data_IF_530927635612
#
_entry.id   IF_530927635612
#
_cell.length_a   1.000
_cell.length_b   1.000
_cell.length_c   1.000
_cell.angle_alpha   90.00
_cell.angle_beta   90.00
_cell.angle_gamma   90.00
#
_symmetry.space_group_name_H-M   'P 1'
#
loop_
_entity.id
_entity.type
_entity.pdbx_description
1 polymer ?
#
# COMPACT_ATOMS: atom_id res chain seq x y z
N UNK A 1 -29.76 27.15 43.79
CA UNK A 1 -30.40 26.12 43.19
C UNK A 1 -30.91 26.30 41.70
N UNK A 2 -30.08 25.21 40.62
CA UNK A 2 -29.65 24.16 40.79
C UNK A 2 -28.32 24.06 39.43
N UNK A 3 -27.23 23.50 39.95
CA UNK A 3 -26.18 23.51 39.34
C UNK A 3 -26.17 22.19 38.54
N UNK A 4 -26.44 22.51 37.08
CA UNK A 4 -26.36 21.49 36.11
C UNK A 4 -24.95 21.03 35.63
N UNK A 5 -24.44 19.71 35.61
CA UNK A 5 -23.55 18.80 35.84
C UNK A 5 -22.80 19.13 34.75
N UNK A 6 -21.37 19.41 34.53
CA UNK A 6 -20.56 19.48 33.57
C UNK A 6 -20.55 18.04 33.00
N UNK A 7 -20.72 16.93 31.60
CA UNK A 7 -20.33 15.75 31.23
C UNK A 7 -18.64 15.81 30.61
N UNK A 8 -18.57 14.95 31.12
CA UNK A 8 -16.61 15.14 30.56
C UNK A 8 -16.58 14.40 29.05
N UNK A 9 -16.39 15.50 28.52
CA UNK A 9 -15.65 15.51 27.10
C UNK A 9 -15.56 13.78 26.53
N UNK A 10 -16.49 13.51 26.18
CA UNK A 10 -15.99 11.90 25.38
C UNK A 10 -15.20 12.36 24.10
N UNK A 11 -14.05 12.18 24.22
CA UNK A 11 -13.16 12.16 22.85
C UNK A 11 -13.77 11.07 21.48
N UNK A 12 -14.72 11.93 20.51
CA UNK A 12 -15.00 11.33 19.66
C UNK A 12 -14.05 10.78 18.92
N UNK A 13 -12.67 11.35 18.76
CA UNK A 13 -11.35 11.00 17.85
C UNK A 13 -11.22 9.80 18.26
N UNK A 14 -11.58 8.80 19.31
CA UNK A 14 -11.04 6.96 19.88
C UNK A 14 -12.06 6.59 19.34
N UNK A 15 -13.13 7.13 18.92
CA UNK A 15 -14.04 5.92 18.51
C UNK A 15 -14.34 5.99 17.00
N UNK A 16 -13.51 6.90 16.74
CA UNK A 16 -13.74 7.44 15.31
C UNK A 16 -12.22 6.51 14.80
N UNK A 17 -11.19 6.61 15.10
CA UNK A 17 -9.83 6.08 15.26
C UNK A 17 -10.22 4.41 15.51
N UNK A 18 -11.58 4.18 15.86
CA UNK A 18 -11.67 2.34 16.37
C UNK A 18 -12.33 2.07 15.25
N UNK A 19 -13.13 2.92 14.65
CA UNK A 19 -14.21 2.32 13.36
C UNK A 19 -13.08 2.47 12.51
N UNK A 20 -12.65 3.54 11.95
CA UNK A 20 -11.11 2.40 10.91
C UNK A 20 -10.06 1.79 10.92
N UNK A 21 -9.91 1.57 11.43
CA UNK A 21 -9.21 0.26 12.23
C UNK A 21 -10.05 -1.13 12.05
N UNK A 22 -11.47 -0.97 12.27
CA UNK A 22 -12.41 -2.05 12.49
C UNK A 22 -12.30 -1.90 10.59
N UNK A 23 -12.44 -0.82 10.06
CA UNK A 23 -13.08 -1.09 8.50
C UNK A 23 -11.50 -1.74 7.89
N UNK A 24 -10.03 -1.32 8.26
CA UNK A 24 -9.24 -1.57 7.42
C UNK A 24 -9.06 -3.57 7.38
N UNK A 25 -9.06 -3.67 8.77
CA UNK A 25 -9.09 -5.27 9.43
C UNK A 25 -10.04 -6.01 8.72
N UNK A 26 -11.17 -5.89 8.25
CA UNK A 26 -12.52 -6.37 7.41
C UNK A 26 -11.93 -6.10 6.49
N UNK A 27 -11.59 -5.02 5.41
CA UNK A 27 -11.35 -5.32 4.03
C UNK A 27 -10.05 -6.07 3.26
N UNK A 28 -8.68 -5.81 4.80
CA UNK A 28 -8.07 -6.58 4.42
C UNK A 28 -8.17 -8.28 4.26
N UNK A 29 -9.13 -8.99 5.26
CA UNK A 29 -9.64 -10.06 5.46
C UNK A 29 -10.39 -10.59 4.26
N UNK A 30 -11.05 -9.74 3.65
CA UNK A 30 -11.68 -9.67 2.43
C UNK A 30 -10.77 -10.35 1.33
N UNK A 31 -9.55 -9.89 0.96
CA UNK A 31 -8.74 -9.71 0.19
C UNK A 31 -7.67 -11.37 0.16
N UNK A 32 -7.48 -11.61 1.31
CA UNK A 32 -6.76 -12.97 0.86
C UNK A 32 -7.83 -14.39 1.13
N UNK A 33 -7.39 -14.90 -0.34
CA UNK A 33 -8.47 -16.38 0.11
C UNK A 33 -7.62 -17.45 0.96
N UNK A 34 -8.56 -17.48 1.72
CA UNK A 34 -8.15 -18.58 2.49
C UNK A 34 -7.74 -17.98 4.14
N UNK A 35 -8.15 -16.88 4.33
CA UNK A 35 -7.64 -16.05 5.34
C UNK A 35 -9.22 -16.79 6.55
N UNK A 36 -8.98 -17.01 7.68
CA UNK A 36 -9.88 -17.81 8.58
C UNK A 36 -10.45 -16.52 9.23
N UNK A 37 -12.17 -15.97 9.32
CA UNK A 37 -12.79 -15.11 9.11
C UNK A 37 -12.97 -15.35 11.02
N UNK A 38 -13.21 -13.48 10.95
CA UNK A 38 -12.82 -12.94 12.50
C UNK A 38 -13.46 -13.58 13.85
N UNK A 39 -14.59 -14.58 13.24
CA UNK A 39 -14.99 -15.26 14.07
C UNK A 39 -14.58 -16.72 14.12
N UNK A 40 -14.22 -17.45 13.51
CA UNK A 40 -13.35 -17.91 13.35
C UNK A 40 -11.64 -17.77 14.40
N UNK A 41 -11.40 -16.79 13.96
CA UNK A 41 -9.98 -16.24 14.75
C UNK A 41 -10.43 -16.40 16.49
N UNK A 42 -11.59 -15.50 16.82
CA UNK A 42 -12.15 -15.06 17.76
C UNK A 42 -12.33 -16.58 18.68
N UNK A 43 -12.78 -17.32 18.14
CA UNK A 43 -13.40 -19.05 18.61
C UNK A 43 -12.02 -19.56 18.89
N UNK A 44 -10.70 -19.43 17.91
CA UNK A 44 -9.48 -20.18 18.33
C UNK A 44 -8.91 -19.23 20.25
N UNK A 45 -9.23 -18.07 19.83
CA UNK A 45 -8.24 -17.26 21.37
C UNK A 45 -9.14 -17.57 22.38
N UNK A 46 -10.54 -17.66 22.25
CA UNK A 46 -11.45 -18.29 23.33
C UNK A 46 -11.25 -19.68 24.17
N UNK A 47 -10.78 -20.50 23.56
CA UNK A 47 -10.21 -22.00 23.63
C UNK A 47 -8.89 -21.90 24.31
N UNK A 48 -7.84 -20.83 24.05
CA UNK A 48 -6.79 -21.02 24.94
C UNK A 48 -7.10 -20.72 26.24
N UNK A 49 -8.10 -19.55 26.48
CA UNK A 49 -8.53 -19.27 27.84
C UNK A 49 -9.36 -20.20 28.54
N UNK A 50 -10.08 -21.57 27.87
CA UNK A 50 -10.22 -22.46 28.45
C UNK A 50 -9.14 -23.63 28.64
N UNK A 51 -7.77 -23.21 28.21
CA UNK A 51 -6.59 -24.14 28.82
C UNK A 51 -6.24 -23.47 30.32
N UNK A 52 -6.43 -22.14 30.58
CA UNK A 52 -6.15 -21.46 31.63
C UNK A 52 -6.78 -21.60 32.82
N UNK A 53 -7.89 -22.02 32.32
CA UNK A 53 -9.16 -22.51 33.65
C UNK A 53 -9.12 -23.59 34.46
N UNK A 54 -8.29 -24.62 34.11
CA UNK A 54 -8.07 -26.28 34.47
C UNK A 54 -7.64 -25.77 36.21
N UNK A 55 -7.94 -24.99 37.03
CA UNK A 55 -7.83 -25.86 38.21
C UNK A 55 -6.83 -26.40 38.64
N UNK A 56 -6.41 -25.41 39.40
CA UNK A 56 -5.34 -25.78 40.11
C UNK A 56 -5.20 -26.67 41.31
N UNK A 57 -5.02 -28.38 41.35
CA UNK A 57 -4.79 -28.71 42.27
C UNK A 57 -3.32 -28.86 42.06
N UNK A 58 -3.07 -28.50 43.51
CA UNK A 58 -1.85 -28.78 44.12
C UNK A 58 -1.66 -29.79 44.55
N UNK A 59 -0.95 -31.13 43.86
CA UNK A 59 -0.07 -31.65 44.36
C UNK A 59 1.28 -31.06 44.79
N UNK A 60 1.31 -31.35 46.16
CA UNK A 60 3.06 -30.94 46.59
C UNK A 60 4.08 -31.44 46.41
N UNK A 61 4.21 -31.56 44.53
CA UNK A 61 5.92 -31.74 44.44
C UNK A 61 6.80 -31.26 45.35
N UNK A 62 7.52 -31.68 45.69
CA UNK A 62 8.89 -31.21 46.84
C UNK A 62 10.07 -30.14 45.64
N UNK A 63 10.49 -29.41 46.12
CA UNK A 63 11.43 -28.66 45.09
C UNK A 63 11.56 -29.13 44.19
N UNK A 64 12.62 -30.79 44.63
CA UNK A 64 13.62 -31.32 43.70
C UNK A 64 12.23 -32.11 42.66
N UNK A 65 11.30 -32.67 42.50
CA UNK A 65 10.13 -32.93 41.71
C UNK A 65 10.18 -31.52 40.43
N UNK A 66 9.87 -30.68 40.98
CA UNK A 66 9.82 -29.58 40.20
C UNK A 66 11.22 -29.26 39.14
N UNK A 67 11.68 -29.33 39.37
CA UNK A 67 13.60 -29.32 38.83
C UNK A 67 13.30 -30.59 37.65
N UNK A 68 13.23 -31.75 38.12
CA UNK A 68 13.06 -32.80 37.29
C UNK A 68 11.85 -32.56 36.01
N UNK A 69 10.95 -32.54 36.57
CA UNK A 69 10.18 -31.52 35.35
C UNK A 69 10.36 -30.83 34.45
N UNK A 70 10.85 -29.71 34.63
CA UNK A 70 11.71 -28.85 33.82
C UNK A 70 12.50 -29.04 32.95
N UNK A 71 13.23 -30.02 33.41
CA UNK A 71 14.34 -30.06 32.70
C UNK A 71 14.74 -31.85 31.99
N UNK A 72 13.23 -32.34 31.95
CA UNK A 72 12.03 -33.50 31.27
C UNK A 72 12.10 -32.58 29.97
N UNK A 73 10.89 -31.70 30.02
CA UNK A 73 10.45 -31.13 29.57
C UNK A 73 11.57 -30.31 28.06
N UNK A 74 12.60 -28.69 28.98
CA UNK A 74 13.35 -29.04 28.13
C UNK A 74 14.33 -30.32 27.35
N UNK A 75 14.68 -31.24 27.97
CA UNK A 75 15.01 -31.88 27.05
C UNK A 75 14.44 -32.60 25.51
N UNK A 76 13.24 -32.93 26.07
CA UNK A 76 11.94 -32.98 25.07
C UNK A 76 11.65 -32.36 24.00
N UNK A 77 12.13 -30.62 24.49
CA UNK A 77 12.06 -29.44 23.09
C UNK A 77 13.62 -29.49 22.53
N UNK A 78 14.08 -29.79 23.15
CA UNK A 78 15.45 -29.61 22.51
C UNK A 78 15.83 -30.75 20.93
N UNK A 79 15.22 -32.35 21.99
CA UNK A 79 15.04 -33.56 21.21
C UNK A 79 13.94 -33.58 19.73
N UNK A 80 12.77 -32.77 19.97
CA UNK A 80 12.16 -32.49 19.18
C UNK A 80 12.53 -31.99 17.54
N UNK A 81 13.44 -30.81 18.37
CA UNK A 81 13.79 -29.56 17.29
C UNK A 81 14.97 -29.98 16.39
N UNK A 82 15.57 -31.11 16.85
CA UNK A 82 16.62 -31.88 15.90
C UNK A 82 16.19 -32.68 14.97
N UNK A 83 15.37 -33.13 15.54
CA UNK A 83 14.68 -34.31 14.46
C UNK A 83 13.83 -33.83 13.64
N UNK A 84 13.34 -32.75 13.79
CA UNK A 84 12.71 -31.77 12.83
C UNK A 84 13.55 -31.26 11.72
N UNK A 85 14.84 -31.29 12.11
CA UNK A 85 15.64 -30.23 11.09
C UNK A 85 16.34 -31.11 10.30
N UNK A 86 16.33 -32.92 10.88
CA UNK A 86 17.08 -33.65 9.91
C UNK A 86 16.13 -34.18 8.69
N UNK A 87 15.01 -33.98 8.80
CA UNK A 87 13.94 -34.63 7.69
C UNK A 87 14.05 -33.44 7.09
N UNK A 88 14.17 -32.56 6.81
CA UNK A 88 14.29 -31.47 5.12
C UNK A 88 15.51 -31.79 4.27
N UNK A 89 16.19 -32.75 4.33
CA UNK A 89 16.68 -32.70 2.95
C UNK A 89 16.10 -32.70 1.90
N UNK A 90 16.06 -32.00 0.57
CA UNK A 90 16.21 -32.14 -0.72
C UNK A 90 15.17 -32.87 -0.91
N UNK A 91 13.78 -31.75 -1.36
CA UNK A 91 13.24 -31.99 -2.79
C UNK A 91 13.81 -30.51 -3.63
N UNK A 92 14.49 -31.31 -4.46
CA UNK A 92 15.08 -30.15 -5.21
C UNK A 92 14.02 -29.78 -5.95
N UNK A 93 13.25 -28.05 -5.73
CA UNK A 93 12.39 -27.39 -6.71
C UNK A 93 12.70 -27.27 -8.23
N UNK A 94 12.48 -28.28 -9.00
CA UNK A 94 12.69 -28.24 -10.40
C UNK A 94 12.20 -27.17 -10.75
N UNK A 95 12.70 -25.75 -10.76
CA UNK A 95 11.64 -24.68 -11.01
C UNK A 95 11.55 -24.95 -12.24
N UNK A 96 10.37 -25.10 -12.91
CA UNK A 96 10.45 -25.20 -14.87
C UNK A 96 11.17 -23.45 -14.99
N UNK A 97 11.77 -23.63 -16.64
CA UNK A 97 12.41 -22.20 -17.17
C UNK A 97 11.43 -21.54 -16.83
N UNK A 98 11.22 -19.78 -16.65
CA UNK A 98 10.14 -18.92 -16.53
C UNK A 98 9.95 -18.97 -18.54
N UNK A 99 8.98 -19.02 -18.61
CA UNK A 99 9.10 -18.32 -20.03
C UNK A 99 9.43 -17.59 -20.60
N UNK A 100 10.73 -17.01 -21.45
CA UNK A 100 10.83 -16.05 -22.17
C UNK A 100 10.09 -15.08 -22.44
N UNK A 101 9.89 -13.67 -22.35
CA UNK A 101 9.13 -12.77 -22.35
C UNK A 101 8.19 -12.75 -23.73
N UNK A 102 7.12 -13.03 -23.93
CA UNK A 102 6.27 -13.13 -24.80
C UNK A 102 6.47 -11.57 -25.21
N UNK A 103 6.56 -11.35 -25.96
CA UNK A 103 6.61 -9.82 -26.80
C UNK A 103 5.17 -9.71 -26.61
N UNK A 104 5.22 -8.69 -25.66
CA UNK A 104 3.63 -8.39 -24.95
C UNK A 104 3.03 -6.99 -25.87
N UNK A 105 1.96 -7.79 -26.07
CA UNK A 105 0.35 -6.99 -26.90
C UNK A 105 0.42 -5.30 -26.67
N UNK A 106 0.78 -4.67 -27.58
CA UNK A 106 0.92 -3.48 -27.53
C UNK A 106 -0.47 -3.16 -27.04
N UNK A 107 -0.54 -2.30 -25.46
CA UNK A 107 -1.52 -1.72 -25.02
C UNK A 107 -2.73 -0.79 -26.54
N UNK A 108 -3.24 -1.18 -26.80
CA UNK A 108 -4.24 -0.93 -27.81
C UNK A 108 -4.88 0.29 -27.77
N UNK A 109 -4.92 1.22 -28.59
CA UNK A 109 -5.04 2.38 -28.86
C UNK A 109 -6.71 2.79 -28.52
N UNK A 110 -7.47 1.40 -28.28
CA UNK A 110 -9.17 1.70 -28.10
C UNK A 110 -9.41 1.61 -26.98
N UNK A 111 -10.41 2.62 -26.92
CA UNK A 111 -11.21 3.11 -25.46
C UNK A 111 -12.33 1.92 -25.18
N UNK A 112 -12.51 1.44 -23.72
CA UNK A 112 -13.67 0.97 -23.34
C UNK A 112 -12.62 -0.45 -22.70
N UNK A 113 -13.41 -2.01 -22.33
CA UNK A 113 -12.77 -2.84 -21.66
C UNK A 113 -11.41 -2.99 -22.04
N UNK A 114 -10.46 -3.42 -21.42
CA UNK A 114 -9.12 -4.53 -21.79
C UNK A 114 -9.26 -5.23 -21.10
N UNK A 115 -9.01 -6.56 -22.10
CA UNK A 115 -8.89 -7.78 -21.61
C UNK A 115 -7.79 -7.95 -20.04
N UNK A 116 -7.65 -9.01 -19.79
CA UNK A 116 -7.09 -9.59 -18.87
C UNK A 116 -5.94 -10.04 -19.59
N UNK A 117 -4.41 -9.72 -18.92
CA UNK A 117 -2.94 -10.05 -19.75
C UNK A 117 -2.29 -9.04 -19.38
N UNK A 118 -0.60 -9.51 -19.85
CA UNK A 118 0.10 -8.60 -19.73
C UNK A 118 0.52 -7.63 -21.66
N UNK A 119 0.66 -6.59 -21.11
CA UNK A 119 0.76 -5.63 -21.97
C UNK A 119 2.05 -4.86 -22.40
N UNK A 120 2.38 -4.22 -23.46
CA UNK A 120 3.60 -3.54 -23.37
C UNK A 120 2.94 -1.99 -23.49
N UNK A 121 3.41 -0.88 -22.56
CA UNK A 121 2.99 0.35 -22.27
C UNK A 121 3.99 1.77 -22.61
N UNK A 122 3.55 2.10 -23.40
CA UNK A 122 4.36 3.69 -23.54
C UNK A 122 2.95 4.80 -23.27
N UNK A 123 2.98 5.07 -22.03
CA UNK A 123 1.64 6.03 -21.89
C UNK A 123 2.48 7.72 -21.64
N UNK A 124 1.96 7.65 -20.55
CA UNK A 124 2.67 9.97 -20.78
C UNK A 124 4.29 9.78 -20.34
N UNK A 125 4.95 8.36 -20.87
CA UNK A 125 6.37 8.94 -20.39
C UNK A 125 6.84 8.25 -21.89
N UNK A 126 8.02 8.37 -22.32
CA UNK A 126 8.56 7.86 -23.36
C UNK A 126 9.43 6.65 -23.31
N UNK A 127 9.86 6.06 -21.70
CA UNK A 127 9.89 4.84 -21.46
C UNK A 127 9.02 4.02 -21.28
N UNK A 128 9.79 2.76 -21.82
CA UNK A 128 8.13 1.79 -22.24
C UNK A 128 8.23 0.63 -21.14
N UNK A 129 7.03 0.17 -20.46
CA UNK A 129 7.08 -0.70 -19.83
C UNK A 129 6.20 -1.38 -19.93
N UNK A 130 6.06 -2.78 -19.10
CA UNK A 130 4.79 -4.38 -19.19
C UNK A 130 4.06 -3.96 -18.06
N UNK A 131 2.81 -3.87 -18.28
CA UNK A 131 2.05 -3.68 -17.29
C UNK A 131 0.76 -5.23 -17.29
N UNK A 132 0.75 -5.65 -16.44
CA UNK A 132 -0.23 -6.82 -16.00
C UNK A 132 -1.05 -5.95 -15.79
N UNK A 133 -2.44 -6.36 -16.58
CA UNK A 133 -4.20 -5.43 -16.14
C UNK A 133 -4.61 -7.11 -15.83
N UNK A 134 -5.72 -7.23 -14.90
CA UNK A 134 -6.85 -7.90 -13.98
C UNK A 134 -7.58 -7.55 -14.92
N UNK A 135 -8.21 -8.75 -14.65
CA UNK A 135 -10.23 -8.79 -15.55
C UNK A 135 -10.79 -7.23 -14.40
N UNK A 136 -11.55 -6.31 -15.41
CA UNK A 136 -12.46 -5.72 -14.98
C UNK A 136 -11.65 -4.07 -15.08
N UNK A 137 -10.80 -3.93 -16.03
CA UNK A 137 -10.42 -2.59 -16.35
C UNK A 137 -10.80 -2.10 -17.75
N UNK A 138 -10.82 -1.01 -17.27
CA UNK A 138 -11.05 -0.22 -18.86
C UNK A 138 -9.82 0.89 -19.13
N UNK A 139 -9.96 1.18 -20.45
CA UNK A 139 -9.04 1.96 -20.78
C UNK A 139 -9.21 3.27 -21.69
N UNK A 140 -9.05 4.53 -21.13
CA UNK A 140 -9.59 5.59 -21.40
C UNK A 140 -8.89 6.27 -22.53
N UNK A 141 -9.58 7.30 -23.09
CA UNK A 141 -9.03 8.09 -24.66
C UNK A 141 -7.24 8.75 -24.16
N UNK A 142 -7.29 9.20 -23.24
CA UNK A 142 -6.15 9.30 -22.52
C UNK A 142 -4.75 8.54 -22.51
N UNK A 143 -5.20 7.51 -22.97
CA UNK A 143 -4.17 6.21 -22.57
C UNK A 143 -4.24 5.76 -21.13
N UNK A 144 -4.64 5.96 -19.86
CA UNK A 144 -4.36 5.31 -18.94
C UNK A 144 -5.33 4.41 -18.85
N UNK A 145 -5.07 3.37 -17.76
CA UNK A 145 -6.34 2.51 -17.17
C UNK A 145 -6.55 2.44 -16.33
N UNK A 146 -8.25 2.26 -15.87
CA UNK A 146 -8.46 2.07 -14.75
C UNK A 146 -9.67 0.77 -14.84
N UNK A 147 -10.24 0.55 -13.12
CA UNK A 147 -11.12 -0.18 -12.64
C UNK A 147 -12.00 0.39 -11.47
N UNK A 148 -13.37 0.30 -11.99
CA UNK A 148 -14.09 1.00 -11.02
C UNK A 148 -14.71 2.74 -12.02
N UNK A 149 -15.62 3.27 -11.42
CA UNK A 149 -15.30 4.74 -12.09
C UNK A 149 -14.03 5.35 -11.14
N UNK A 150 -13.10 5.76 -11.96
CA UNK A 150 -11.92 6.61 -11.80
C UNK A 150 -11.93 7.94 -11.00
N UNK A 151 -13.59 8.84 -10.65
CA UNK A 151 -13.90 9.73 -9.81
C UNK A 151 -14.88 9.52 -8.96
N UNK A 152 -14.67 8.33 -8.78
CA UNK A 152 -15.80 8.07 -7.59
C UNK A 152 -14.64 7.32 -6.21
N UNK A 153 -15.03 7.15 -5.49
CA UNK A 153 -14.26 6.35 -4.28
C UNK A 153 -13.96 4.81 -4.18
N UNK A 154 -15.06 4.45 -5.40
CA UNK A 154 -14.38 3.01 -5.70
C UNK A 154 -13.70 2.24 -7.21
N UNK A 155 -13.06 3.53 -7.30
CA UNK A 155 -11.88 3.56 -8.48
C UNK A 155 -10.62 3.31 -8.22
N UNK A 156 -9.94 3.12 -8.99
CA UNK A 156 -8.39 3.14 -8.81
C UNK A 156 -8.04 3.24 -10.27
N UNK A 157 -6.97 4.45 -10.86
CA UNK A 157 -6.62 4.61 -12.52
C UNK A 157 -4.89 4.20 -12.10
N UNK A 158 -4.64 3.61 -13.15
CA UNK A 158 -3.33 3.69 -13.14
C UNK A 158 -2.74 4.84 -14.26
N UNK A 159 -1.49 5.59 -13.80
CA UNK A 159 -0.99 6.29 -14.87
C UNK A 159 0.36 6.16 -14.47
N UNK A 160 1.41 6.70 -15.74
CA UNK A 160 2.70 7.04 -15.98
C UNK A 160 3.65 7.82 -16.42
N UNK A 161 4.52 8.59 -15.83
CA UNK A 161 4.71 9.89 -15.74
C UNK A 161 6.16 9.86 -16.10
N UNK A 162 6.67 10.79 -17.09
CA UNK A 162 8.22 11.62 -16.63
C UNK A 162 8.15 12.51 -16.10
N UNK A 163 8.93 12.95 -14.87
CA UNK A 163 8.60 13.40 -14.25
C UNK A 163 10.08 14.49 -14.34
N UNK A 164 9.90 15.58 -14.28
CA UNK A 164 11.44 16.28 -15.03
C UNK A 164 11.67 17.47 -14.06
N UNK A 165 10.03 18.06 -13.41
CA UNK A 165 9.86 19.24 -12.65
C UNK A 165 8.98 18.75 -11.18
N UNK A 166 9.12 19.51 -10.15
CA UNK A 166 7.84 19.62 -9.21
C UNK A 166 7.97 20.70 -8.77
N UNK A 167 6.34 21.57 -8.61
CA UNK A 167 6.08 22.59 -7.68
C UNK A 167 6.65 22.74 -6.32
N UNK A 168 7.00 23.83 -5.89
CA UNK A 168 7.29 23.97 -4.60
C UNK A 168 6.41 23.95 -3.74
N UNK A 169 5.16 24.35 -4.07
CA UNK A 169 3.68 24.53 -3.86
C UNK A 169 2.94 24.06 -4.37
N UNK A 170 2.14 22.76 -3.77
CA UNK A 170 0.52 22.32 -4.64
C UNK A 170 -0.30 23.13 -4.63
N UNK A 171 -0.59 23.63 -3.43
CA UNK A 171 -1.66 24.93 -3.11
C UNK A 171 -1.69 25.91 -3.82
N UNK A 172 -0.23 26.27 -3.79
CA UNK A 172 0.16 28.10 -4.21
C UNK A 172 1.26 27.85 -5.63
N UNK A 173 0.24 26.84 -6.72
CA UNK A 173 1.14 26.33 -7.82
C UNK A 173 1.44 27.70 -8.92
N UNK A 174 0.89 28.33 -9.03
CA UNK A 174 0.81 29.63 -9.92
C UNK A 174 1.74 30.68 -9.53
N UNK A 175 2.83 30.75 -10.19
CA UNK A 175 3.85 31.99 -10.34
C UNK A 175 5.21 31.12 -8.62
N UNK A 176 4.73 29.78 -8.41
CA UNK A 176 6.15 29.47 -7.84
C UNK A 176 7.06 28.90 -8.75
N UNK A 177 8.13 28.66 -8.11
CA UNK A 177 9.31 28.03 -8.45
C UNK A 177 9.12 26.79 -8.97
N UNK A 178 9.39 26.33 -10.26
CA UNK A 178 9.63 24.84 -10.63
C UNK A 178 11.10 24.36 -9.98
N UNK A 179 11.37 23.09 -8.95
CA UNK A 179 12.24 22.62 -8.93
C UNK A 179 12.63 21.47 -9.66
N UNK A 180 13.86 21.69 -10.93
CA UNK A 180 13.83 20.62 -11.69
C UNK A 180 14.77 19.40 -11.17
N UNK A 181 14.22 18.48 -11.70
CA UNK A 181 14.71 16.89 -11.17
C UNK A 181 15.54 16.25 -12.27
N UNK A 182 16.43 15.53 -12.32
CA UNK A 182 16.74 14.59 -13.24
C UNK A 182 17.16 12.98 -12.81
N UNK A 183 16.61 12.83 -11.20
CA UNK A 183 16.61 11.55 -10.78
C UNK A 183 15.49 11.17 -9.37
N UNK A 184 15.65 9.88 -9.71
CA UNK A 184 14.53 9.53 -8.20
C UNK A 184 14.76 10.24 -7.21
N UNK A 185 16.37 10.35 -6.67
CA UNK A 185 16.21 10.86 -5.25
C UNK A 185 16.50 12.40 -5.52
N UNK A 186 15.77 13.45 -6.15
CA UNK A 186 16.00 14.61 -6.54
C UNK A 186 14.11 14.70 -6.47
N UNK A 187 13.93 13.54 -7.63
CA UNK A 187 12.10 13.74 -7.11
C UNK A 187 11.51 13.54 -5.87
N UNK A 188 12.02 12.40 -4.95
CA UNK A 188 11.56 12.15 -4.00
C UNK A 188 12.21 13.49 -3.03
N UNK A 189 13.40 14.39 -2.81
CA UNK A 189 13.51 15.07 -2.04
C UNK A 189 12.64 16.49 -2.52
N UNK A 190 12.39 16.26 -3.68
CA UNK A 190 11.49 17.84 -4.30
C UNK A 190 9.85 17.22 -3.16
N UNK A 191 9.34 16.68 -3.51
CA UNK A 191 7.80 16.18 -3.14
C UNK A 191 7.85 15.77 -1.41
N UNK A 192 9.14 15.75 -1.24
CA UNK A 192 8.86 15.78 0.08
C UNK A 192 9.02 17.01 0.93
N UNK A 193 9.97 18.33 0.00
CA UNK A 193 9.81 19.71 0.54
C UNK A 193 8.83 20.38 -0.30
N UNK A 194 7.85 19.75 -1.05
CA UNK A 194 6.72 20.31 -1.19
C UNK A 194 5.80 20.72 -0.66
N UNK A 195 4.76 21.86 -0.32
CA UNK A 195 4.07 22.22 0.68
C UNK A 195 2.49 22.28 -0.11
N UNK A 196 1.80 22.26 1.19
CA UNK A 196 0.45 22.45 0.36
C UNK A 196 -0.65 20.72 0.71
N UNK A 197 -0.12 20.36 1.25
CA UNK A 197 -0.05 18.48 1.13
C UNK A 197 0.46 17.53 2.13
N UNK A 198 0.03 16.74 2.53
CA UNK A 198 0.24 15.73 3.03
C UNK A 198 1.36 14.66 2.33
N UNK A 199 2.36 13.86 3.10
CA UNK A 199 3.12 13.02 2.57
C UNK A 199 3.48 11.94 3.04
N UNK A 200 3.12 11.18 3.41
CA UNK A 200 3.88 9.94 4.20
C UNK A 200 5.27 9.89 4.01
N UNK A 201 5.91 9.55 4.67
CA UNK A 201 7.37 8.81 4.74
C UNK A 201 7.85 7.91 3.29
N UNK A 202 8.88 8.72 2.64
CA UNK A 202 9.45 7.96 1.81
C UNK A 202 9.84 6.52 1.85
N UNK A 203 9.45 5.48 1.55
CA UNK A 203 10.11 4.22 1.98
C UNK A 203 10.69 3.32 0.26
N UNK A 204 11.70 3.01 0.45
CA UNK A 204 12.54 2.25 -0.47
C UNK A 204 12.01 1.09 -0.55
N UNK A 205 11.34 0.73 -1.94
CA UNK A 205 10.84 -0.96 -2.54
C UNK A 205 11.64 -1.00 -3.62
N UNK A 206 10.87 -2.36 -4.42
CA UNK A 206 10.53 -3.04 -5.49
C UNK A 206 9.93 -2.65 -6.06
N UNK A 207 9.62 -2.24 -7.30
CA UNK A 207 8.52 -2.04 -8.57
C UNK A 207 8.89 -2.81 -9.55
N UNK A 208 8.21 -3.81 -10.03
CA UNK A 208 8.64 -4.03 -11.59
C UNK A 208 10.00 -4.64 -11.79
N UNK A 209 10.40 -5.38 -10.27
CA UNK A 209 12.24 -5.89 -10.56
C UNK A 209 13.39 -5.01 -9.93
N UNK A 210 12.59 -3.34 -10.04
CA UNK A 210 13.71 -2.54 -10.16
C UNK A 210 13.29 -1.77 -8.84
N UNK A 211 14.81 -1.18 -8.18
CA UNK A 211 14.62 -0.02 -7.09
C UNK A 211 13.87 1.11 -7.10
N UNK A 212 13.04 1.35 -5.90
CA UNK A 212 12.06 2.17 -6.43
C UNK A 212 11.43 2.98 -4.83
N UNK A 213 11.43 4.49 -4.91
CA UNK A 213 10.70 4.46 -3.51
C UNK A 213 9.07 5.01 -3.98
N UNK A 214 8.95 4.39 -2.56
CA UNK A 214 6.94 4.82 -2.62
C UNK A 214 6.79 5.27 -1.52
N UNK A 215 5.74 6.74 -1.96
CA UNK A 215 5.54 7.72 -1.30
C UNK A 215 3.73 7.84 -1.10
N UNK A 216 3.21 8.05 -0.93
CA UNK A 216 1.70 8.50 -0.56
C UNK A 216 1.53 10.16 -0.51
N UNK A 217 0.44 10.51 -1.56
CA UNK A 217 0.16 11.66 -1.25
C UNK A 217 -1.53 11.54 -0.82
N UNK A 218 -1.81 12.15 0.35
CA UNK A 218 -3.41 11.81 0.98
C UNK A 218 -3.73 13.55 1.18
N UNK A 219 -4.80 13.30 0.40
CA UNK A 219 -5.86 14.87 0.80
C UNK A 219 -6.63 14.16 0.91
N UNK A 220 -7.26 14.75 2.24
CA UNK A 220 -8.40 14.52 3.15
C UNK A 220 -9.51 14.88 2.62
N UNK A 221 -10.65 14.21 2.78
CA UNK A 221 -12.36 14.52 2.35
C UNK A 221 -12.42 15.83 3.23
N UNK A 222 -11.87 16.48 4.19
CA UNK A 222 -12.18 17.66 5.20
C UNK A 222 -10.97 18.72 4.37
N UNK A 223 -10.55 18.46 3.21
CA UNK A 223 -9.51 19.21 2.44
C UNK A 223 -10.00 20.79 1.67
N UNK A 224 -9.71 21.83 2.59
CA UNK A 224 -10.10 23.27 2.07
C UNK A 224 -9.54 23.93 1.15
N UNK A 225 -9.23 23.63 -0.06
CA UNK A 225 -8.63 24.31 -1.16
C UNK A 225 -9.33 25.87 -1.34
N UNK A 226 -10.14 26.38 -0.62
CA UNK A 226 -10.06 28.20 -0.55
C UNK A 226 -9.33 29.34 -0.76
N UNK A 227 -8.14 28.25 -0.02
CA UNK A 227 -7.21 29.50 0.61
C UNK A 227 -5.82 29.09 -0.77
N UNK A 228 -5.90 28.44 -1.87
CA UNK A 228 -4.88 28.17 -2.71
C UNK A 228 -5.65 28.54 -4.41
N UNK A 229 -4.60 28.55 -5.11
CA UNK A 229 -4.65 29.16 -6.92
C UNK A 229 -6.05 28.17 -7.18
N UNK A 230 -6.56 27.22 -6.89
CA UNK A 230 -7.48 26.17 -7.34
C UNK A 230 -7.74 25.28 -6.36
N UNK A 231 -9.43 24.96 -6.53
CA UNK A 231 -9.60 24.20 -4.99
C UNK A 231 -8.74 22.70 -5.52
N UNK A 232 -8.38 21.84 -6.60
CA UNK A 232 -7.40 20.94 -6.54
C UNK A 232 -5.98 21.30 -6.49
N UNK A 233 -5.30 20.13 -5.88
CA UNK A 233 -3.80 20.64 -5.51
C UNK A 233 -3.06 20.22 -6.90
N UNK A 234 -1.76 20.57 -7.33
CA UNK A 234 -1.10 20.67 -8.14
C UNK A 234 0.59 20.27 -8.01
N UNK A 235 0.64 18.76 -8.34
CA UNK A 235 1.99 18.08 -7.58
C UNK A 235 3.09 18.62 -8.78
N UNK A 236 2.87 18.70 -10.20
CA UNK A 236 4.21 18.70 -10.81
C UNK A 236 3.40 18.88 -11.98
N UNK A 237 4.15 19.91 -12.66
CA UNK A 237 3.96 19.87 -14.44
C UNK A 237 3.75 18.83 -15.34
N UNK A 238 3.13 18.87 -16.60
CA UNK A 238 3.65 18.16 -18.00
C UNK A 238 4.99 18.00 -18.17
N UNK A 239 5.50 16.14 -18.07
CA UNK A 239 6.96 15.84 -18.04
C UNK A 239 7.62 16.15 -19.57
N UNK A 240 6.09 15.64 -20.96
CA UNK A 240 6.86 15.85 -22.11
C UNK A 240 5.47 16.57 -23.11
N UNK A 241 5.35 17.87 -22.50
CA UNK A 241 4.48 19.08 -23.32
C UNK A 241 3.91 18.45 -24.68
N UNK A 242 2.25 18.84 -24.78
CA UNK A 242 1.57 18.50 -25.73
C UNK A 242 0.41 18.90 -24.88
N UNK A 243 0.07 18.35 -24.00
CA UNK A 243 -1.17 18.36 -23.19
C UNK A 243 -0.99 19.33 -22.04
N UNK A 244 -1.85 19.67 -21.61
CA UNK A 244 -1.50 20.67 -19.87
C UNK A 244 -2.11 19.98 -18.83
N UNK A 245 -2.14 17.99 -19.35
CA UNK A 245 -2.29 17.39 -18.10
C UNK A 245 -1.26 17.37 -17.08
N UNK A 246 -2.19 17.85 -15.84
CA UNK A 246 -1.38 17.94 -14.71
C UNK A 246 -1.85 16.94 -13.30
N UNK A 247 -0.91 16.93 -12.53
CA UNK A 247 -1.79 15.98 -11.78
C UNK A 247 -2.24 16.77 -10.66
N UNK A 248 -3.59 16.42 -10.57
CA UNK A 248 -4.76 16.90 -9.84
C UNK A 248 -4.95 16.09 -8.81
N UNK A 249 -4.65 16.62 -7.74
CA UNK A 249 -5.31 15.71 -6.63
C UNK A 249 -6.57 16.82 -5.46
N UNK A 250 -7.42 15.81 -5.56
CA UNK A 250 -8.84 16.15 -4.88
C UNK A 250 -9.09 16.05 -3.41
N UNK A 251 -10.04 16.37 -2.48
CA UNK A 251 -10.23 16.12 -1.50
C UNK A 251 -10.76 14.53 -1.65
N UNK A 252 -9.99 13.91 -0.67
CA UNK A 252 -10.89 12.19 -0.12
C UNK A 252 -9.91 11.20 -1.31
N UNK A 253 -8.89 11.79 -2.01
CA UNK A 253 -7.98 11.00 -2.58
C UNK A 253 -6.83 10.61 -1.98
N UNK A 254 -6.23 9.50 -2.30
CA UNK A 254 -5.19 8.76 -2.40
C UNK A 254 -4.05 8.09 -2.96
N UNK A 255 -3.11 9.07 -3.66
CA UNK A 255 -2.58 8.72 -4.43
C UNK A 255 -0.63 8.34 -4.20
N UNK A 256 -0.83 7.04 -4.58
CA UNK A 256 0.30 6.01 -4.16
C UNK A 256 1.43 6.24 -5.29
N UNK A 257 2.67 7.06 -4.84
CA UNK A 257 3.54 7.08 -6.18
C UNK A 257 4.92 6.18 -6.05
N UNK A 258 5.03 5.45 -7.25
CA UNK A 258 6.47 4.67 -7.42
C UNK A 258 7.12 5.50 -7.91
N UNK A 259 8.49 5.63 -7.53
CA UNK A 259 9.39 6.59 -8.15
C UNK A 259 10.36 5.78 -8.84
N UNK A 260 10.83 5.88 -9.92
CA UNK A 260 11.90 4.51 -10.38
C UNK A 260 12.91 5.60 -11.45
N UNK A 261 13.97 5.08 -11.43
CA UNK A 261 15.15 6.12 -11.96
C UNK A 261 15.01 5.13 -13.41
N UNK A 262 14.68 5.30 -14.71
CA UNK A 262 14.43 5.11 -16.41
C UNK A 262 15.80 5.63 -16.62
N UNK A 263 15.97 4.12 -17.51
CA UNK A 263 17.13 5.17 -18.68
C UNK A 263 16.65 5.59 -19.96
N UNK A 264 16.36 6.78 -20.08
CA UNK A 264 15.93 7.61 -21.31
C UNK A 264 16.81 7.23 -22.87
N UNK A 265 16.05 6.25 -23.29
CA UNK A 265 16.72 5.88 -24.47
C UNK A 265 16.50 7.02 -25.68
N UNK A 266 17.68 7.66 -26.00
CA UNK A 266 18.09 8.47 -26.67
C UNK A 266 17.87 8.47 -28.24
#
# INVERSE_FOLDING_TARGET
MSSAMHDPIRDDRFDRFDGEIRRFLEWDSSQIDGAPSRAAMLERLLDVRGLVGARRRTFGATPTMRVLIAVGLLLALLGGAFAAGAYWEQRAVVVAPTPKPTVGTLLTTQVGAVAPGTYWATARTSVPFTLHIPGGWQREWDGNVHAGDPWAANGVAFNSWLVTQVYSDACHWQGTTLRETGSRAEVVAALVAQKGHALSPPNDVTFGGLPATRLDIVVPTYYDGTGCDDPDLRVWPNGEGVDPDILWVFAGETITIYIVDGDVQP
#
